data_IF_489574406032
#
_entry.id   IF_489574406032
#
_cell.length_a   1.000
_cell.length_b   1.000
_cell.length_c   1.000
_cell.angle_alpha   90.00
_cell.angle_beta   90.00
_cell.angle_gamma   90.00
#
_symmetry.space_group_name_H-M   'P 1'
#
loop_
_entity.id
_entity.type
_entity.pdbx_description
1 polymer ?
#
# COMPACT_ATOMS: atom_id res chain seq x y z
N UNK A 1 12.84 3.54 6.80
CA UNK A 1 12.51 4.63 5.25
C UNK A 1 11.81 5.57 6.10
N UNK A 2 12.38 6.82 5.47
CA UNK A 2 12.13 8.23 5.91
C UNK A 2 11.75 9.17 4.51
N UNK A 3 11.10 8.71 3.70
CA UNK A 3 10.68 9.28 2.53
C UNK A 3 9.07 9.45 2.35
N UNK A 4 8.19 9.93 3.49
CA UNK A 4 7.22 10.20 2.84
C UNK A 4 6.05 10.58 4.36
N UNK A 5 6.67 10.19 5.52
CA UNK A 5 6.55 10.36 6.79
C UNK A 5 4.94 9.60 7.01
N UNK A 6 5.18 8.21 5.86
CA UNK A 6 4.40 6.75 6.59
C UNK A 6 5.21 5.90 7.77
N UNK A 7 4.66 5.59 8.34
CA UNK A 7 5.49 4.54 8.88
C UNK A 7 5.59 3.06 8.42
N UNK A 8 6.28 2.44 9.46
CA UNK A 8 6.56 0.83 8.93
C UNK A 8 4.93 0.66 9.60
N UNK A 9 4.51 0.83 10.59
CA UNK A 9 3.06 0.25 10.90
C UNK A 9 1.69 0.94 10.34
N UNK A 10 2.04 2.23 9.17
CA UNK A 10 1.11 2.10 8.24
C UNK A 10 1.05 1.42 7.04
N UNK A 11 2.30 1.27 6.40
CA UNK A 11 2.53 0.15 5.30
C UNK A 11 1.84 -1.06 5.93
N UNK A 12 2.61 -1.59 7.20
CA UNK A 12 1.84 -2.88 7.37
C UNK A 12 0.61 -3.11 7.66
N UNK A 13 -0.49 -2.39 8.15
CA UNK A 13 -1.89 -1.63 8.54
C UNK A 13 -2.50 -2.01 7.22
N UNK A 14 -1.96 -1.35 5.81
CA UNK A 14 -1.79 -1.28 4.64
C UNK A 14 -2.40 -2.38 3.86
N UNK A 15 -1.06 -2.98 4.07
CA UNK A 15 -1.18 -5.08 3.56
C UNK A 15 -1.78 -5.84 4.31
N UNK A 16 -2.33 -6.13 5.51
CA UNK A 16 -3.06 -6.29 6.49
C UNK A 16 -4.35 -6.18 6.49
N UNK A 17 -4.92 -5.22 6.56
CA UNK A 17 -6.12 -4.41 6.77
C UNK A 17 -6.29 -4.05 4.93
N UNK A 18 -6.10 -4.18 3.65
CA UNK A 18 -6.25 -2.64 2.79
C UNK A 18 -7.64 -2.52 2.70
N UNK A 19 -7.77 -1.26 2.69
CA UNK A 19 -9.47 -1.02 2.30
C UNK A 19 -9.75 -1.46 0.69
N UNK A 20 -9.06 -1.50 0.24
CA UNK A 20 -9.11 -1.78 -0.87
C UNK A 20 -7.09 -2.52 -2.04
N UNK A 21 -7.46 -3.73 -2.28
CA UNK A 21 -6.46 -4.08 -2.79
C UNK A 21 -6.87 -4.91 -4.43
N UNK A 22 -5.57 -4.72 -5.51
CA UNK A 22 -5.70 -5.24 -6.65
C UNK A 22 -4.36 -5.92 -6.76
N UNK A 23 -4.47 -6.98 -7.47
CA UNK A 23 -3.21 -7.40 -8.51
C UNK A 23 -3.16 -7.09 -9.59
N UNK A 24 -1.65 -6.75 -9.71
CA UNK A 24 -0.79 -5.84 -9.98
C UNK A 24 0.99 -7.08 -11.08
N UNK A 25 1.14 -6.52 -12.29
CA UNK A 25 1.90 -6.91 -12.70
C UNK A 25 2.69 -8.37 -12.11
N UNK A 26 2.87 -9.23 -12.45
CA UNK A 26 4.36 -10.51 -11.86
C UNK A 26 4.03 -10.49 -10.76
N UNK A 27 2.70 -10.86 -10.13
CA UNK A 27 2.21 -11.61 -9.43
C UNK A 27 2.59 -10.56 -7.78
N UNK A 28 2.71 -9.01 -8.50
CA UNK A 28 2.68 -7.95 -7.37
C UNK A 28 1.42 -7.57 -6.30
N UNK A 29 1.05 -7.35 -5.83
CA UNK A 29 0.01 -7.12 -4.84
C UNK A 29 -0.12 -5.08 -4.50
N UNK A 30 -1.50 -4.13 -5.33
CA UNK A 30 -0.70 -2.98 -4.73
C UNK A 30 -2.47 -3.28 -3.79
N UNK A 31 -1.79 -2.79 -2.79
CA UNK A 31 -2.84 -2.50 -1.06
C UNK A 31 -2.98 -0.74 -1.92
N UNK A 32 -4.24 -0.80 -0.69
CA UNK A 32 -4.52 1.09 -0.29
C UNK A 32 -5.40 1.24 0.61
N UNK A 33 -4.80 2.09 1.45
CA UNK A 33 -5.78 2.08 2.90
C UNK A 33 -5.49 3.99 2.69
N UNK A 34 -6.67 3.75 3.62
CA UNK A 34 -7.06 5.62 3.69
C UNK A 34 -6.64 5.87 5.09
N UNK A 35 -6.04 6.42 5.21
CA UNK A 35 -5.31 6.86 6.68
C UNK A 35 -4.88 8.13 6.79
N UNK A 36 -5.77 8.91 7.94
CA UNK A 36 -5.63 10.45 8.51
C UNK A 36 -5.50 11.33 7.58
N UNK A 37 -6.86 10.86 6.26
CA UNK A 37 -7.52 12.02 5.27
C UNK A 37 -6.71 11.89 4.31
N UNK A 38 -5.23 10.84 3.93
CA UNK A 38 -4.48 10.55 3.09
C UNK A 38 -4.90 9.16 2.57
N UNK A 39 -4.29 8.81 0.91
CA UNK A 39 -5.13 7.68 0.56
C UNK A 39 -3.25 6.89 0.35
N UNK A 40 -2.79 6.05 1.22
CA UNK A 40 -2.13 5.06 1.30
C UNK A 40 -2.09 4.01 -0.26
N UNK A 41 -0.86 4.08 -1.21
CA UNK A 41 -0.91 2.74 -1.76
C UNK A 41 0.43 2.27 -1.41
N UNK A 42 0.48 0.70 -0.78
CA UNK A 42 1.55 -0.28 -0.87
C UNK A 42 1.79 -1.20 -2.11
N UNK A 43 2.40 -1.22 -2.91
CA UNK A 43 2.69 -2.48 -3.85
C UNK A 43 4.06 -3.41 -2.93
N UNK A 44 3.15 -4.57 -2.46
CA UNK A 44 4.10 -5.56 -2.24
C UNK A 44 4.14 -6.73 -3.28
N UNK A 45 4.83 -7.42 -2.56
CA UNK A 45 4.60 -9.07 -3.40
C UNK A 45 4.87 -9.92 -2.26
N UNK A 46 3.97 -11.23 -2.33
CA UNK A 46 4.35 -12.53 -1.51
C UNK A 46 5.38 -13.43 -1.99
N UNK A 47 6.57 -13.58 -1.61
CA UNK A 47 7.65 -14.13 -1.98
C UNK A 47 7.99 -14.99 -0.70
N UNK A 48 7.55 -16.97 -1.33
CA UNK A 48 7.35 -17.96 -0.23
C UNK A 48 6.96 -17.35 1.50
N UNK A 49 5.75 -16.81 1.84
CA UNK A 49 5.42 -16.16 3.17
C UNK A 49 6.02 -15.24 3.67
N UNK A 50 7.00 -14.24 2.64
CA UNK A 50 7.70 -13.38 3.40
C UNK A 50 6.92 -12.20 2.31
N UNK A 51 6.36 -11.54 3.00
CA UNK A 51 5.92 -9.77 2.21
C UNK A 51 7.49 -8.50 2.32
N UNK A 52 7.61 -8.74 0.43
CA UNK A 52 8.28 -7.66 0.05
C UNK A 52 7.43 -6.65 -0.09
N UNK A 53 8.30 -5.63 0.68
CA UNK A 53 7.34 -4.25 0.48
C UNK A 53 8.25 -3.35 -1.17
N UNK A 54 7.62 -3.54 -2.27
CA UNK A 54 8.27 -2.91 -3.39
C UNK A 54 8.05 -1.22 -3.58
N UNK A 55 7.11 -1.04 -3.04
CA UNK A 55 6.96 0.44 -3.26
C UNK A 55 6.10 1.15 -1.64
N UNK A 56 5.68 2.18 -1.51
CA UNK A 56 5.28 2.86 -0.61
C UNK A 56 4.86 4.26 -1.19
N UNK A 57 3.66 4.72 -1.53
CA UNK A 57 3.32 6.16 -2.10
C UNK A 57 2.38 6.82 -1.30
N UNK A 58 2.38 8.04 -0.63
CA UNK A 58 0.88 8.47 -0.23
C UNK A 58 0.23 9.23 -1.77
N UNK A 59 -0.93 9.02 -1.68
CA UNK A 59 -1.68 9.55 -2.89
C UNK A 59 -2.63 10.71 -2.00
N UNK A 60 -3.09 12.35 -2.41
CA UNK A 60 -3.60 12.93 -1.82
C UNK A 60 -5.25 12.93 -2.73
N UNK A 61 -4.64 12.33 -3.51
CA UNK A 61 -6.22 12.09 -4.35
C UNK A 61 -6.83 10.98 -4.33
N UNK A 62 -8.48 10.51 -3.83
CA UNK A 62 -9.01 9.05 -4.01
C UNK A 62 -8.60 7.91 -4.91
N UNK A 63 -8.40 6.61 -5.09
CA UNK A 63 -8.58 5.54 -5.88
C UNK A 63 -10.03 5.81 -6.48
N UNK A 64 -10.15 6.37 -7.88
CA UNK A 64 -11.37 6.38 -8.47
C UNK A 64 -11.97 7.95 -7.99
N UNK A 65 -11.43 9.36 -8.80
CA UNK A 65 -12.77 10.57 -9.00
C UNK A 65 -13.54 9.49 -9.98
N UNK A 66 -14.69 9.07 -9.74
CA UNK A 66 -16.06 9.15 -10.33
C UNK A 66 -16.30 10.55 -11.01
#
# INVERSE_FOLDING_TARGET
MKERGVTEEEAEGAIETPDYSEPSIKGRINAFKFIKSRHLRVTYKDEAGRILVITVTIRKKPFKEH
#
